data_IF_704688686922
#
_entry.id   IF_704688686922
#
_cell.length_a   1.000
_cell.length_b   1.000
_cell.length_c   1.000
_cell.angle_alpha   90.00
_cell.angle_beta   90.00
_cell.angle_gamma   90.00
#
_symmetry.space_group_name_H-M   'P 1'
#
loop_
_entity.id
_entity.type
_entity.pdbx_description
1 polymer ?
#
# COMPACT_ATOMS: atom_id res chain seq x y z
N UNK A 1 10.84 8.99 30.62
CA UNK A 1 10.22 7.72 29.17
C UNK A 1 10.08 9.01 28.25
N UNK A 2 10.34 8.51 26.71
CA UNK A 2 9.39 9.48 25.96
C UNK A 2 8.73 8.77 25.25
N UNK A 3 7.12 8.77 25.67
CA UNK A 3 6.15 7.90 24.98
C UNK A 3 6.18 8.86 23.88
N UNK A 4 6.74 8.33 22.91
CA UNK A 4 6.21 8.48 21.38
C UNK A 4 5.09 8.46 21.12
N UNK A 5 4.02 9.41 21.16
CA UNK A 5 3.27 9.13 20.64
C UNK A 5 3.01 8.32 18.68
N UNK A 6 2.97 7.31 19.22
CA UNK A 6 2.87 6.54 17.69
C UNK A 6 1.75 7.01 16.79
N UNK A 7 1.94 8.00 16.42
CA UNK A 7 1.09 8.75 15.07
C UNK A 7 1.11 7.74 14.11
N UNK A 8 0.24 6.87 13.91
CA UNK A 8 0.10 5.75 12.59
C UNK A 8 -1.71 5.72 12.21
N UNK A 9 -1.85 5.40 11.20
CA UNK A 9 -3.16 5.89 10.57
C UNK A 9 -4.10 4.44 11.25
N UNK A 10 -3.58 3.42 11.90
CA UNK A 10 -4.62 2.36 12.62
C UNK A 10 -4.96 3.35 13.96
N UNK A 11 -3.98 3.80 14.69
CA UNK A 11 -4.55 4.91 15.96
C UNK A 11 -5.57 6.31 15.60
N UNK A 12 -5.10 6.65 14.27
CA UNK A 12 -5.72 7.86 13.90
C UNK A 12 -6.93 6.83 13.64
N UNK A 13 -7.08 5.77 12.53
CA UNK A 13 -8.71 5.24 12.47
C UNK A 13 -9.57 5.13 13.84
N UNK A 14 -8.79 4.30 14.73
CA UNK A 14 -9.47 3.95 16.08
C UNK A 14 -9.88 4.83 16.96
N UNK A 15 -9.19 6.31 16.64
CA UNK A 15 -9.53 7.47 17.57
C UNK A 15 -10.69 8.20 16.61
N UNK A 16 -11.08 8.10 15.35
CA UNK A 16 -11.70 8.65 14.76
C UNK A 16 -13.06 7.68 14.62
N UNK A 17 -13.47 6.38 14.90
CA UNK A 17 -14.40 5.31 15.33
C UNK A 17 -14.29 4.77 13.30
N UNK A 18 -13.51 5.19 12.87
CA UNK A 18 -12.84 4.63 11.01
C UNK A 18 -12.81 3.28 11.26
N UNK A 19 -13.50 2.61 10.88
CA UNK A 19 -14.09 0.70 11.11
C UNK A 19 -13.30 -0.12 9.81
N UNK A 20 -13.45 0.55 9.02
CA UNK A 20 -13.55 0.24 7.40
C UNK A 20 -13.08 1.89 6.76
N UNK A 21 -12.01 1.61 5.45
CA UNK A 21 -11.42 2.12 4.49
C UNK A 21 -12.11 1.22 3.07
N UNK A 22 -12.82 2.14 2.51
CA UNK A 22 -13.39 1.69 0.93
C UNK A 22 -11.78 1.78 0.25
N UNK A 23 -11.12 2.72 0.07
CA UNK A 23 -10.51 3.19 -0.61
C UNK A 23 -9.14 4.11 0.36
N UNK A 24 -7.83 3.83 0.16
CA UNK A 24 -6.48 4.65 1.17
C UNK A 24 -5.75 4.55 -0.51
N UNK A 25 -6.15 5.82 -0.55
CA UNK A 25 -4.85 6.79 -1.47
C UNK A 25 -3.85 6.88 -0.70
N UNK A 26 -2.42 6.17 -1.08
CA UNK A 26 -1.44 6.79 -0.30
C UNK A 26 -0.83 7.57 -1.52
N UNK A 27 -0.13 8.85 -0.76
CA UNK A 27 0.39 10.07 -1.50
C UNK A 27 1.52 10.49 -0.78
N UNK A 28 2.27 9.91 -0.42
CA UNK A 28 3.56 10.42 0.66
C UNK A 28 5.20 10.27 0.14
N UNK A 29 5.21 10.72 -1.35
CA UNK A 29 6.70 10.47 -1.75
C UNK A 29 7.29 10.12 -1.14
N UNK A 30 7.34 8.67 -1.50
CA UNK A 30 7.81 7.32 -1.17
C UNK A 30 7.76 6.57 0.13
N UNK A 31 7.01 7.15 0.97
CA UNK A 31 6.95 6.16 2.53
C UNK A 31 6.20 5.78 2.47
N UNK A 32 5.51 5.26 1.32
CA UNK A 32 4.19 4.53 1.32
C UNK A 32 4.28 3.54 1.80
N UNK A 33 5.32 2.47 1.62
CA UNK A 33 5.40 1.53 2.92
C UNK A 33 5.78 1.45 4.29
N UNK A 34 5.66 2.83 4.84
CA UNK A 34 6.33 3.06 6.38
C UNK A 34 4.82 3.21 6.55
N UNK A 35 3.72 3.96 5.95
CA UNK A 35 2.20 4.52 6.38
C UNK A 35 1.14 2.60 6.31
N UNK A 36 1.38 1.74 5.22
CA UNK A 36 1.31 0.18 4.93
C UNK A 36 1.53 -0.80 6.16
N UNK A 37 3.26 -0.46 7.03
CA UNK A 37 3.69 -1.03 7.96
C UNK A 37 2.77 -0.59 9.30
N UNK A 38 2.31 1.18 9.30
CA UNK A 38 1.86 1.33 10.38
C UNK A 38 0.23 0.80 10.40
N UNK A 39 -0.32 0.55 9.07
CA UNK A 39 -1.70 0.10 8.56
C UNK A 39 -1.89 -1.55 9.18
N UNK A 40 -0.50 -2.44 9.35
CA UNK A 40 -0.80 -3.75 9.26
C UNK A 40 -1.86 -4.32 10.38
N UNK A 41 -2.33 -4.02 11.54
CA UNK A 41 -3.66 -4.49 12.02
C UNK A 41 -4.97 -4.20 11.15
N UNK A 42 -4.56 -3.43 10.67
CA UNK A 42 -6.38 -2.88 9.55
C UNK A 42 -6.11 -3.91 8.00
N UNK A 43 -4.70 -3.95 7.89
CA UNK A 43 -4.65 -5.09 6.65
C UNK A 43 -5.13 -6.33 7.05
N UNK A 44 -4.53 -6.74 8.06
CA UNK A 44 -4.43 -8.13 8.84
C UNK A 44 -6.10 -8.76 8.91
N UNK A 45 -6.97 -7.64 9.45
CA UNK A 45 -8.36 -7.61 9.34
C UNK A 45 -9.20 -7.09 8.42
N UNK A 46 -8.80 -7.42 7.42
CA UNK A 46 -9.26 -6.90 6.30
C UNK A 46 -10.35 -5.90 5.93
N UNK A 47 -9.64 -4.40 7.04
CA UNK A 47 -10.68 -3.21 7.17
C UNK A 47 -10.38 -2.05 6.02
N UNK A 48 -9.51 -2.25 5.01
CA UNK A 48 -9.33 -1.78 4.08
C UNK A 48 -9.38 -2.73 2.22
N UNK A 49 -10.30 -1.85 1.81
CA UNK A 49 -10.80 -2.33 1.03
C UNK A 49 -9.82 -2.71 -0.48
N UNK A 50 -9.47 -0.90 -0.88
CA UNK A 50 -8.93 -1.09 -1.67
C UNK A 50 -7.46 -0.26 -1.55
N UNK A 51 -5.99 0.05 -1.89
CA UNK A 51 -5.09 0.37 -1.72
C UNK A 51 -4.36 1.55 -3.02
N UNK A 52 -4.30 2.69 -3.22
CA UNK A 52 -3.84 3.18 -4.29
C UNK A 52 -2.68 4.10 -3.89
N UNK A 53 -1.71 3.88 -4.76
CA UNK A 53 -0.03 4.18 -4.23
C UNK A 53 0.35 4.93 -5.74
N UNK A 54 1.28 5.39 -5.83
CA UNK A 54 2.01 6.37 -6.82
C UNK A 54 3.75 5.43 -6.25
N UNK A 55 4.28 4.81 -7.72
CA UNK A 55 5.45 4.77 -7.66
C UNK A 55 6.79 5.14 -9.09
N UNK A 56 7.68 6.16 -8.08
CA UNK A 56 8.19 7.27 -8.79
C UNK A 56 9.71 6.89 -8.44
N UNK A 57 10.78 8.29 -8.86
CA UNK A 57 11.57 8.45 -8.06
C UNK A 57 12.02 8.70 -7.03
N UNK A 58 10.88 9.50 -5.76
CA UNK A 58 10.62 9.09 -4.46
C UNK A 58 11.22 8.00 -3.96
N UNK A 59 10.61 7.17 -4.17
CA UNK A 59 11.13 5.52 -3.85
C UNK A 59 12.64 5.47 -3.80
N UNK A 60 13.75 6.09 -4.53
CA UNK A 60 15.36 6.03 -4.33
C UNK A 60 15.56 6.51 -3.09
N UNK A 61 15.29 7.97 -2.73
CA UNK A 61 15.37 8.14 -1.72
C UNK A 61 14.93 8.09 -0.27
N UNK A 62 13.73 7.06 -0.37
CA UNK A 62 13.47 6.27 0.68
C UNK A 62 14.24 5.16 1.06
N UNK A 63 14.38 4.70 -0.16
CA UNK A 63 15.35 3.29 -0.43
C UNK A 63 14.43 1.92 -0.33
N UNK A 64 12.85 1.93 -0.79
CA UNK A 64 11.86 1.24 -1.14
C UNK A 64 11.76 0.91 -2.16
N UNK A 65 11.76 -0.41 -2.72
CA UNK A 65 11.55 -0.92 -3.92
C UNK A 65 10.42 -1.36 -4.62
N UNK A 66 10.19 -1.60 -5.44
CA UNK A 66 8.61 -2.07 -5.73
C UNK A 66 8.35 -3.37 -5.49
N UNK A 67 9.37 -3.72 -5.42
CA UNK A 67 9.77 -5.37 -4.69
C UNK A 67 9.08 -5.93 -3.46
N UNK A 68 9.35 -4.33 -2.37
CA UNK A 68 8.83 -4.49 -1.14
C UNK A 68 7.26 -4.80 -0.87
N UNK A 69 6.82 -3.82 -1.84
CA UNK A 69 5.01 -4.23 -1.61
C UNK A 69 4.65 -5.53 -2.02
N UNK A 70 5.47 -6.24 -3.19
CA UNK A 70 5.71 -7.62 -3.09
C UNK A 70 5.25 -8.20 -2.29
N UNK A 71 6.71 -8.50 -1.52
CA UNK A 71 6.48 -9.18 -0.19
C UNK A 71 5.85 -8.66 0.90
N UNK A 72 5.48 -7.50 1.35
CA UNK A 72 4.46 -7.25 1.98
C UNK A 72 2.83 -7.69 1.95
N UNK A 73 2.66 -7.70 0.30
CA UNK A 73 0.87 -8.43 0.37
C UNK A 73 1.50 -10.18 0.14
N UNK A 74 2.42 -10.94 -0.14
CA UNK A 74 2.78 -11.90 -1.03
C UNK A 74 1.83 -13.04 0.01
N UNK A 75 1.98 -13.27 1.37
CA UNK A 75 0.98 -14.09 2.23
C UNK A 75 -0.55 -13.49 2.74
N UNK A 76 -0.92 -12.62 1.95
CA UNK A 76 -1.95 -12.11 2.46
C UNK A 76 -3.40 -11.94 1.28
N UNK A 77 -4.53 -11.76 2.07
CA UNK A 77 -5.83 -11.60 1.22
C UNK A 77 -6.04 -9.85 0.01
N UNK A 78 -4.75 -9.95 -0.74
CA UNK A 78 -4.88 -8.82 -0.99
C UNK A 78 -4.13 -9.23 -2.64
N UNK A 79 -4.61 -8.07 -3.58
CA UNK A 79 -3.55 -8.49 -4.85
C UNK A 79 -3.13 -7.42 -5.66
N UNK A 80 -1.83 -7.30 -6.36
CA UNK A 80 -1.39 -6.34 -6.90
C UNK A 80 -1.77 -6.32 -8.14
N UNK A 81 -2.69 -4.68 -8.36
CA UNK A 81 -2.74 -4.61 -9.68
C UNK A 81 -2.00 -3.35 -10.54
N UNK A 82 -1.45 -3.49 -11.50
CA UNK A 82 -1.03 -1.75 -12.28
C UNK A 82 -1.94 -1.43 -12.89
N UNK A 83 -1.96 0.13 -12.64
CA UNK A 83 -3.26 0.58 -13.22
C UNK A 83 -2.68 1.49 -14.54
N UNK A 84 -3.77 0.98 -15.37
CA UNK A 84 -3.77 1.83 -17.13
C UNK A 84 -4.34 2.38 -17.16
N UNK A 85 -4.60 3.19 -17.94
CA UNK A 85 -6.16 4.07 -18.86
C UNK A 85 -7.27 3.18 -18.69
N UNK A 86 -7.46 2.39 -19.31
CA UNK A 86 -8.51 1.68 -19.37
C UNK A 86 -8.59 0.39 -18.62
N UNK A 87 -8.11 -0.08 -17.75
CA UNK A 87 -7.87 -1.29 -17.22
C UNK A 87 -6.95 -1.39 -15.78
N UNK A 88 -7.07 -2.78 -15.02
CA UNK A 88 -6.43 -2.78 -14.05
C UNK A 88 -6.10 -4.25 -14.69
N UNK A 89 -4.33 -4.41 -14.42
CA UNK A 89 -3.92 -5.80 -14.86
C UNK A 89 -3.30 -6.25 -13.34
N UNK A 90 -3.40 -7.08 -13.38
CA UNK A 90 -3.32 -8.09 -12.47
C UNK A 90 -1.60 -8.23 -12.43
N UNK A 91 -0.84 -8.35 -11.07
CA UNK A 91 0.63 -8.44 -11.59
C UNK A 91 0.91 -9.84 -10.51
N UNK A 92 0.84 -11.28 -11.23
CA UNK A 92 1.27 -11.91 -10.11
C UNK A 92 2.23 -12.31 -9.04
N UNK A 93 3.12 -12.07 -9.58
CA UNK A 93 4.60 -11.81 -9.21
C UNK A 93 5.28 -10.73 -9.96
N UNK A 94 6.49 -10.57 -8.53
CA UNK A 94 7.47 -9.27 -8.64
C UNK A 94 8.42 -9.97 -10.32
N UNK A 95 8.76 -8.79 -10.73
CA UNK A 95 10.11 -8.88 -12.06
C UNK A 95 11.05 -8.03 -11.85
N UNK A 96 12.45 -8.04 -11.87
CA UNK A 96 13.45 -7.15 -11.27
C UNK A 96 12.99 -6.06 -12.71
N UNK A 97 12.39 -6.34 -13.65
CA UNK A 97 12.40 -4.84 -14.94
C UNK A 97 11.05 -4.09 -15.11
N UNK A 98 10.66 -4.71 -13.56
CA UNK A 98 9.11 -3.16 -13.16
C UNK A 98 10.07 -1.96 -12.57
N UNK A 99 11.36 -2.76 -11.50
CA UNK A 99 12.34 -1.40 -10.94
C UNK A 99 13.05 -0.48 -11.57
N UNK A 100 11.89 0.35 -12.34
CA UNK A 100 12.37 1.34 -13.34
C UNK A 100 12.58 2.50 -12.66
N UNK A 101 11.70 2.75 -11.62
CA UNK A 101 11.57 4.24 -10.59
C UNK A 101 11.17 5.60 -11.61
N UNK A 102 10.01 4.96 -12.91
CA UNK A 102 9.40 5.64 -13.19
C UNK A 102 7.90 6.04 -12.53
N UNK A 103 7.29 7.04 -12.83
CA UNK A 103 5.78 7.04 -12.55
C UNK A 103 4.41 6.55 -12.68
N UNK A 104 4.17 5.26 -12.39
CA UNK A 104 3.35 4.26 -12.09
C UNK A 104 2.25 4.27 -10.98
N UNK A 105 1.13 4.03 -12.10
CA UNK A 105 0.17 3.70 -10.83
C UNK A 105 -0.37 2.24 -9.96
N UNK A 106 -0.13 2.20 -8.68
CA UNK A 106 -0.69 0.68 -8.66
C UNK A 106 -1.69 0.78 -7.66
N UNK A 107 -2.59 0.01 -7.58
CA UNK A 107 -3.58 -1.05 -7.03
C UNK A 107 -3.30 -1.70 -6.00
N UNK A 108 -3.85 -2.05 -4.70
CA UNK A 108 -3.40 -3.38 -4.11
C UNK A 108 -5.13 -3.69 -3.71
N UNK A 109 -5.55 -4.87 -4.14
CA UNK A 109 -7.00 -5.14 -4.04
C UNK A 109 -7.45 -6.27 -3.00
N UNK A 110 -8.50 -6.13 -2.41
CA UNK A 110 -8.42 -7.22 -1.12
C UNK A 110 -9.58 -8.21 -2.26
N UNK A 111 -8.79 -9.56 -2.28
CA UNK A 111 -9.75 -10.54 -3.11
C UNK A 111 -11.15 -10.60 -2.41
N UNK A 112 -11.72 -10.69 -3.30
CA UNK A 112 -13.66 -11.02 -3.09
C UNK A 112 -13.98 -9.47 -2.85
N UNK A 113 -13.75 -8.56 -3.13
CA UNK A 113 -13.75 -7.27 -2.81
C UNK A 113 -14.89 -6.94 -4.70
N UNK A 114 -16.14 -7.00 -4.22
CA UNK A 114 -16.52 -6.13 -5.14
C UNK A 114 -17.88 -5.18 -5.22
#
# INVERSE_FOLDING_TARGET
>A
MIQKANRNIYNYCLKQGIERIDLLKLDVEGHELAVLTGAKRMLETERVNVIQFEYNNTHIDSRVFLKDFFELFKETNYSLYKIHPKRLRLVERYDFRMENFQYQNWAIIRKGWN
#
